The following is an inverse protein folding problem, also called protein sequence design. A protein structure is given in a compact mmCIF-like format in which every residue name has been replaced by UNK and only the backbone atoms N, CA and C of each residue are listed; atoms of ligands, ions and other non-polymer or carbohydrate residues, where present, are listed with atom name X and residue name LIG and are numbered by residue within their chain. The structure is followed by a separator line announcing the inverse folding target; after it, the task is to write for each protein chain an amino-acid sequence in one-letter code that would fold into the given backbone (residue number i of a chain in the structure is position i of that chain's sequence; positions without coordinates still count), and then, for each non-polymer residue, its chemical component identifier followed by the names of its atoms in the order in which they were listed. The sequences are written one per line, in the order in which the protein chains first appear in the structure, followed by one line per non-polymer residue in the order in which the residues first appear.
data_IF_823266067448
#
_entry.id   IF_823266067448
#
_cell.length_a   1.000
_cell.length_b   1.000
_cell.length_c   1.000
_cell.angle_alpha   90.00
_cell.angle_beta   90.00
_cell.angle_gamma   90.00
#
_symmetry.space_group_name_H-M   'P 1'
#
loop_
_entity.id
_entity.type
_entity.pdbx_description
1 polymer ?
#
# COMPACT_ATOMS: atom_id res chain seq x y z
N UNK A 1 20.84 -19.16 -6.23
CA UNK A 1 20.01 -19.01 -4.88
C UNK A 1 18.40 -18.52 -5.13
N UNK A 2 17.81 -18.72 -3.86
CA UNK A 2 16.22 -18.81 -4.39
C UNK A 2 16.08 -17.38 -3.14
N UNK A 3 14.96 -17.06 -3.90
CA UNK A 3 14.37 -16.07 -2.48
C UNK A 3 12.94 -16.13 -2.61
N UNK A 4 12.63 -15.76 -1.45
CA UNK A 4 11.08 -15.20 -1.22
C UNK A 4 10.64 -13.81 -0.46
N UNK A 5 10.30 -12.85 -2.00
CA UNK A 5 10.14 -11.52 -1.62
C UNK A 5 8.27 -11.50 -1.18
N UNK A 6 8.33 -10.33 -0.25
CA UNK A 6 7.11 -9.86 0.46
C UNK A 6 7.26 -8.41 1.11
N UNK A 7 6.33 -7.88 0.71
CA UNK A 7 6.58 -6.55 1.32
C UNK A 7 4.47 -6.00 1.90
N UNK A 8 4.50 -4.94 2.46
CA UNK A 8 3.55 -4.33 3.01
C UNK A 8 2.52 -5.24 3.83
N UNK A 9 2.64 -6.17 4.46
CA UNK A 9 1.65 -6.68 5.37
C UNK A 9 0.53 -6.08 6.08
N UNK A 10 1.11 -4.37 6.59
CA UNK A 10 0.03 -3.72 7.27
C UNK A 10 -0.48 -3.97 8.48
N UNK A 11 0.00 -5.37 9.26
CA UNK A 11 -0.27 -6.07 10.33
C UNK A 11 -1.09 -5.14 11.60
N UNK A 12 -2.38 -5.93 11.70
CA UNK A 12 -3.46 -4.95 13.12
C UNK A 12 -3.88 -3.84 11.84
N UNK A 13 -4.31 -4.01 10.82
CA UNK A 13 -5.02 -2.96 9.83
C UNK A 13 -6.18 -3.20 10.19
N UNK A 14 -7.24 -2.02 10.35
CA UNK A 14 -8.38 -1.83 10.28
C UNK A 14 -8.83 -1.39 9.03
N UNK A 15 -9.99 -1.51 8.76
CA UNK A 15 -10.34 -1.80 7.70
C UNK A 15 -12.24 -1.17 7.97
N UNK A 16 -12.45 0.28 7.31
CA UNK A 16 -14.34 0.44 7.81
C UNK A 16 -14.45 -0.18 9.59
N UNK A 17 -14.09 -0.50 9.87
CA UNK A 17 -13.66 -0.53 11.73
C UNK A 17 -13.61 -1.71 11.64
N UNK A 18 -13.65 -3.23 10.97
CA UNK A 18 -13.29 -4.23 10.78
C UNK A 18 -11.82 -4.48 11.17
N UNK A 19 -10.99 -4.95 12.41
CA UNK A 19 -10.19 -5.97 12.24
C UNK A 19 -9.63 -7.09 10.96
N UNK A 20 -8.27 -7.38 10.37
CA UNK A 20 -8.20 -7.83 9.33
C UNK A 20 -6.74 -8.59 10.19
N UNK A 21 -6.78 -8.97 11.38
CA UNK A 21 -5.89 -9.78 11.73
C UNK A 21 -6.22 -11.59 11.88
N UNK A 22 -7.15 -11.50 11.30
CA UNK A 22 -7.61 -13.23 11.50
C UNK A 22 -7.02 -13.71 9.96
N UNK A 23 -7.60 -12.68 8.48
CA UNK A 23 -7.16 -12.37 7.21
C UNK A 23 -5.83 -12.96 7.28
N UNK A 24 -5.08 -11.44 8.02
CA UNK A 24 -3.50 -11.75 8.12
C UNK A 24 -2.40 -12.62 8.67
N UNK A 25 -3.12 -13.00 9.55
CA UNK A 25 -2.91 -14.52 9.95
C UNK A 25 -2.67 -15.78 8.99
N UNK A 26 -4.30 -16.01 8.28
CA UNK A 26 -4.76 -16.95 7.48
C UNK A 26 -2.97 -16.76 6.65
N UNK A 27 -3.24 -15.41 5.91
CA UNK A 27 -2.04 -15.05 4.95
C UNK A 27 -0.32 -15.53 5.20
N UNK A 28 -0.31 -15.30 6.36
CA UNK A 28 0.81 -15.62 7.04
C UNK A 28 1.25 -17.44 7.19
N UNK A 29 -0.08 -17.76 7.86
CA UNK A 29 0.06 -19.15 7.58
C UNK A 29 0.10 -19.98 6.34
N UNK A 30 -0.45 -19.08 5.02
CA UNK A 30 -0.28 -19.85 3.66
C UNK A 30 1.54 -19.41 3.65
N UNK A 31 1.39 -18.27 3.98
CA UNK A 31 3.14 -18.10 3.62
C UNK A 31 4.42 -18.76 4.09
N UNK A 32 4.30 -19.34 5.52
CA UNK A 32 4.66 -20.14 5.81
C UNK A 32 4.89 -21.55 5.05
N UNK A 33 3.26 -22.00 4.81
CA UNK A 33 3.44 -23.26 3.56
C UNK A 33 4.13 -23.02 2.31
N UNK A 34 4.25 -22.32 1.65
CA UNK A 34 5.07 -21.64 0.95
C UNK A 34 6.80 -21.59 1.43
N UNK A 35 7.01 -21.18 2.63
CA UNK A 35 8.68 -21.51 2.76
C UNK A 35 8.87 -22.80 3.10
N UNK A 36 8.06 -23.40 3.94
CA UNK A 36 8.27 -25.43 4.19
C UNK A 36 8.61 -25.94 2.96
N UNK A 37 7.67 -25.16 1.63
CA UNK A 37 7.77 -26.22 0.75
C UNK A 37 9.35 -26.07 -0.32
N UNK A 38 9.50 -24.76 -0.40
CA UNK A 38 10.32 -24.32 -1.25
C UNK A 38 11.84 -24.08 -0.45
N UNK A 39 11.66 -24.00 0.98
CA UNK A 39 12.76 -23.38 1.96
C UNK A 39 13.99 -22.77 0.94
N UNK A 40 13.11 -21.32 0.82
CA UNK A 40 14.36 -20.43 -0.03
C UNK A 40 15.22 -20.33 1.10
N UNK A 41 16.53 -19.94 0.41
CA UNK A 41 18.06 -18.96 0.47
C UNK A 41 17.87 -18.28 1.85
N UNK A 42 16.35 -17.29 1.10
CA UNK A 42 16.28 -16.07 2.03
C UNK A 42 14.57 -15.57 1.75
N UNK A 43 14.84 -14.75 3.06
CA UNK A 43 12.91 -14.26 2.51
C UNK A 43 13.01 -13.00 2.90
N UNK A 44 12.71 -12.06 2.27
CA UNK A 44 13.26 -10.64 1.78
C UNK A 44 11.67 -10.37 2.45
N UNK A 45 11.91 -8.83 3.17
CA UNK A 45 10.33 -8.50 3.72
C UNK A 45 10.80 -6.64 3.60
N UNK A 46 10.01 -6.31 2.10
CA UNK A 46 10.72 -4.90 2.24
C UNK A 46 9.67 -3.67 2.53
N UNK A 47 9.55 -3.86 4.14
CA UNK A 47 8.82 -2.84 4.39
C UNK A 47 7.24 -2.70 4.90
N UNK A 48 6.89 -1.87 5.60
CA UNK A 48 5.51 -1.75 5.86
C UNK A 48 4.95 -3.17 6.76
N UNK A 49 5.23 -3.47 8.02
CA UNK A 49 5.25 -4.91 8.72
C UNK A 49 3.86 -4.57 9.35
N UNK A 50 3.76 -3.22 10.05
CA UNK A 50 2.72 -3.28 10.58
C UNK A 50 2.20 -1.73 10.29
N UNK A 51 0.82 -1.55 10.03
CA UNK A 51 -0.45 -0.55 9.86
C UNK A 51 0.48 0.59 10.10
N UNK A 52 0.70 0.38 11.57
CA UNK A 52 0.91 2.00 12.12
C UNK A 52 2.24 2.06 13.31
N UNK A 53 2.83 2.93 13.42
CA UNK A 53 4.20 2.81 14.09
C UNK A 53 4.11 2.48 15.82
N UNK A 54 2.66 2.19 16.10
CA UNK A 54 2.36 1.89 17.32
C UNK A 54 1.81 0.74 17.01
N UNK A 55 2.40 -0.89 17.03
CA UNK A 55 1.00 -1.52 16.11
C UNK A 55 0.52 -2.74 17.73
N UNK A 56 -0.58 -3.01 17.04
CA UNK A 56 -1.35 -3.76 17.83
C UNK A 56 -0.98 -5.10 19.21
N UNK A 57 -1.66 -5.21 20.18
CA UNK A 57 -0.71 -6.68 20.58
C UNK A 57 -0.44 -7.97 19.73
N UNK A 58 -2.26 -7.99 19.41
CA UNK A 58 -2.15 -9.27 18.47
C UNK A 58 -1.20 -8.90 16.47
N UNK A 59 -0.92 -7.69 16.35
CA UNK A 59 0.26 -7.71 15.13
C UNK A 59 1.30 -8.30 15.96
N UNK A 60 1.25 -7.85 16.52
CA UNK A 60 2.93 -7.51 17.44
C UNK A 60 3.26 -9.68 17.77
N UNK A 61 2.02 -10.02 18.02
CA UNK A 61 2.10 -11.52 18.30
C UNK A 61 2.42 -12.38 16.63
N UNK A 62 1.83 -11.72 15.83
CA UNK A 62 1.36 -11.99 14.41
C UNK A 62 2.83 -12.17 13.76
N UNK A 63 3.98 -11.33 13.54
CA UNK A 63 4.67 -10.98 13.48
C UNK A 63 5.99 -12.14 14.01
N UNK A 64 5.87 -12.04 15.32
CA UNK A 64 6.74 -12.22 16.39
C UNK A 64 7.14 -14.38 15.90
N UNK A 65 5.19 -15.10 16.02
CA UNK A 65 4.94 -16.34 15.60
C UNK A 65 5.60 -16.68 14.46
N UNK A 66 5.39 -15.74 13.57
CA UNK A 66 5.98 -15.91 12.09
C UNK A 66 7.79 -16.23 12.04
N UNK A 67 8.04 -14.74 12.90
CA UNK A 67 9.69 -14.52 12.79
C UNK A 67 10.49 -15.83 13.60
N UNK A 68 9.34 -16.57 14.61
CA UNK A 68 9.79 -17.57 15.94
C UNK A 68 9.70 -18.89 14.65
N UNK A 69 8.83 -19.45 13.62
CA UNK A 69 8.74 -20.26 13.26
C UNK A 69 9.52 -20.19 12.04
N UNK A 70 9.61 -19.40 11.02
CA UNK A 70 10.58 -19.52 9.73
C UNK A 70 11.64 -19.19 10.17
N UNK A 71 12.64 -17.89 11.23
CA UNK A 71 13.54 -17.59 11.29
C UNK A 71 14.39 -18.97 12.70
N UNK A 72 13.44 -19.57 13.45
CA UNK A 72 13.92 -20.16 14.77
C UNK A 72 13.98 -21.53 14.36
N UNK A 73 12.72 -21.94 13.52
CA UNK A 73 12.35 -23.63 13.67
C UNK A 73 12.94 -24.28 12.14
N UNK A 74 12.59 -23.13 11.09
CA UNK A 74 13.06 -23.55 9.53
C UNK A 74 14.37 -23.21 9.44
N UNK A 75 15.34 -22.16 9.92
CA UNK A 75 16.47 -21.78 10.28
C UNK A 75 16.66 -21.32 8.34
N UNK A 76 15.70 -20.32 7.86
CA UNK A 76 15.30 -19.72 6.89
C UNK A 76 16.36 -18.13 7.24
N UNK A 77 16.99 -17.72 6.14
CA UNK A 77 17.22 -16.21 6.81
C UNK A 77 16.00 -15.48 6.43
N UNK A 78 15.99 -14.58 7.28
CA UNK A 78 14.95 -13.19 7.28
C UNK A 78 15.50 -11.93 6.98
N UNK A 79 15.70 -11.28 6.29
CA UNK A 79 16.16 -9.85 6.13
C UNK A 79 14.35 -8.96 5.44
N UNK A 80 14.48 -7.82 6.79
CA UNK A 80 13.76 -7.04 7.44
C UNK A 80 13.83 -5.66 7.21
N UNK A 81 13.42 -5.13 6.34
CA UNK A 81 13.48 -3.12 6.76
C UNK A 81 12.15 -2.33 7.10
N UNK A 82 12.37 -1.68 7.77
CA UNK A 82 10.92 -0.78 7.70
C UNK A 82 10.43 0.32 6.65
N UNK A 83 9.38 0.09 6.40
CA UNK A 83 8.51 1.06 5.62
C UNK A 83 7.91 2.33 6.57
N UNK A 84 7.13 3.49 5.20
CA UNK A 84 6.85 4.55 6.35
C UNK A 84 5.61 4.31 7.18
N UNK A 85 5.23 3.41 7.55
CA UNK A 85 4.03 2.68 8.25
C UNK A 85 4.38 2.47 9.47
N UNK A 86 5.89 1.85 9.60
CA UNK A 86 7.02 1.25 10.77
C UNK A 86 7.67 2.67 11.82
N UNK A 87 7.31 1.81 12.67
CA UNK A 87 8.74 2.92 13.77
C UNK A 87 9.93 2.07 13.83
N UNK A 88 10.84 2.58 12.82
CA UNK A 88 12.16 2.04 12.67
C UNK A 88 12.90 1.27 14.42
N UNK A 89 12.60 2.51 15.03
CA UNK A 89 13.23 1.69 16.77
C UNK A 89 12.62 1.11 17.12
N UNK A 90 11.11 1.08 16.85
CA UNK A 90 10.28 -0.21 17.79
C UNK A 90 10.62 -1.66 16.81
N UNK A 91 10.66 -1.41 15.62
CA UNK A 91 11.19 -2.78 14.79
C UNK A 91 12.42 -3.32 15.46
N UNK A 92 13.17 -2.86 15.36
CA UNK A 92 14.61 -2.90 15.45
C UNK A 92 14.74 -3.25 17.28
N UNK A 93 13.38 -3.49 17.99
CA UNK A 93 13.92 -3.85 19.22
C UNK A 93 14.62 -5.36 19.28
N UNK A 94 15.75 -5.61 20.10
CA UNK A 94 16.40 -6.82 19.84
C UNK A 94 17.16 -7.52 18.89
N UNK A 95 17.05 -6.56 17.91
CA UNK A 95 17.38 -6.76 16.52
C UNK A 95 18.60 -7.64 16.55
N UNK A 96 20.14 -6.86 17.20
CA UNK A 96 21.38 -7.62 17.56
C UNK A 96 21.46 -9.00 17.91
N UNK A 97 19.98 -9.60 18.97
CA UNK A 97 20.03 -10.71 19.20
C UNK A 97 19.16 -11.76 18.24
N UNK A 98 18.42 -11.08 17.47
CA UNK A 98 17.73 -11.88 16.76
C UNK A 98 18.90 -12.24 15.25
N UNK A 99 19.94 -11.28 14.65
CA UNK A 99 21.03 -12.14 14.10
C UNK A 99 21.51 -13.15 14.19
N UNK A 100 21.94 -13.53 15.21
CA UNK A 100 22.05 -14.71 15.73
C UNK A 100 21.56 -15.81 14.79
N UNK A 101 20.54 -15.77 15.04
CA UNK A 101 19.10 -16.30 14.84
C UNK A 101 18.88 -16.39 12.52
N UNK A 102 20.25 -15.69 12.36
CA UNK A 102 19.72 -14.83 11.28
C UNK A 102 18.61 -14.01 10.54
N UNK A 103 18.37 -13.32 11.40
CA UNK A 103 17.02 -12.60 11.53
C UNK A 103 17.38 -11.15 11.58
N UNK A 104 17.58 -10.45 10.13
CA UNK A 104 17.86 -9.10 10.29
C UNK A 104 17.25 -7.93 9.88
N UNK A 105 16.97 -7.60 11.17
CA UNK A 105 15.73 -6.60 11.05
C UNK A 105 16.56 -4.85 11.27
N UNK A 106 16.23 -4.38 9.73
CA UNK A 106 17.13 -2.90 9.77
C UNK A 106 15.76 -1.96 9.53
N UNK A 107 15.39 -1.46 10.90
CA UNK A 107 14.43 -0.17 11.02
C UNK A 107 14.60 1.06 10.85
N UNK A 108 16.52 1.20 11.22
CA UNK A 108 16.94 2.97 11.03
C UNK A 108 18.17 2.71 9.75
N UNK A 109 18.00 4.21 9.11
CA UNK A 109 18.13 4.61 7.77
C UNK A 109 19.72 4.60 8.29
N UNK A 110 21.12 4.56 8.02
CA UNK A 110 22.54 4.66 8.56
C UNK A 110 22.97 5.60 7.42
N UNK A 111 24.11 6.65 7.38
CA UNK A 111 24.93 7.29 6.57
C UNK A 111 25.46 6.11 5.53
N UNK A 112 26.28 4.91 6.33
CA UNK A 112 26.20 3.62 5.62
C UNK A 112 25.73 2.67 5.36
N UNK A 113 25.79 1.96 4.35
CA UNK A 113 24.74 0.70 4.71
C UNK A 113 25.44 -0.54 4.42
N UNK A 114 25.63 -1.10 5.69
CA UNK A 114 26.41 -2.23 5.73
C UNK A 114 25.42 -3.59 5.25
N UNK A 115 26.08 -4.27 4.11
CA UNK A 115 25.81 -5.39 3.55
C UNK A 115 25.28 -6.81 4.39
N UNK A 116 24.40 -7.13 3.91
CA UNK A 116 23.88 -8.53 4.73
C UNK A 116 24.17 -9.83 3.57
N UNK A 117 25.61 -10.51 4.20
CA UNK A 117 26.10 -11.88 3.04
C UNK A 117 25.56 -12.76 3.17
N UNK A 118 24.98 -14.16 2.16
CA UNK A 118 24.78 -15.01 2.23
C UNK A 118 25.42 -15.60 1.20
N UNK A 119 25.20 -16.40 1.02
CA UNK A 119 26.44 -17.68 0.28
C UNK A 119 25.54 -18.73 -0.18
N UNK A 120 25.38 -18.95 -1.68
CA UNK A 120 24.88 -20.24 -2.60
C UNK A 120 26.13 -21.21 -2.86
N UNK A 121 25.78 -22.43 -3.57
CA UNK A 121 27.03 -22.85 -4.37
C UNK A 121 27.75 -22.01 -5.63
N UNK A 122 27.30 -20.62 -5.45
CA UNK A 122 28.16 -20.16 -6.72
C UNK A 122 28.18 -18.89 -6.10
N UNK A 123 28.66 -18.72 -5.01
CA UNK A 123 29.17 -17.75 -3.96
C UNK A 123 28.54 -16.77 -3.61
N UNK A 124 28.91 -15.41 -3.16
CA UNK A 124 28.05 -14.48 -1.99
C UNK A 124 27.56 -13.84 -2.94
N UNK A 125 26.41 -13.62 -2.67
CA UNK A 125 25.06 -12.41 -2.54
C UNK A 125 24.99 -11.68 -1.34
N UNK A 126 25.39 -10.01 -2.19
CA UNK A 126 25.18 -8.85 -1.00
C UNK A 126 24.04 -8.43 -1.02
N UNK A 127 23.45 -8.36 -0.17
CA UNK A 127 21.57 -7.87 0.29
C UNK A 127 22.21 -6.18 1.07
N UNK A 128 21.43 -5.85 0.43
CA UNK A 128 22.01 -3.80 0.67
C UNK A 128 20.18 -3.85 1.47
N UNK A 129 19.97 -3.83 2.53
CA UNK A 129 19.05 -3.21 3.02
C UNK A 129 18.79 -1.45 3.51
N UNK A 130 17.80 -1.07 2.63
CA UNK A 130 17.68 0.19 3.33
C UNK A 130 16.40 0.64 3.52
N UNK A 131 16.26 0.84 4.81
CA UNK A 131 14.21 1.57 5.00
C UNK A 131 14.48 2.53 4.87
N UNK A 132 13.10 2.78 4.88
CA UNK A 132 12.55 4.00 4.34
C UNK A 132 13.12 5.13 5.08
N UNK A 133 13.42 6.21 4.28
CA UNK A 133 13.99 7.71 5.16
C UNK A 133 13.55 8.63 4.34
N UNK A 134 12.60 9.97 4.88
CA UNK A 134 12.17 10.84 4.35
C UNK A 134 13.24 11.97 4.58
N UNK A 135 13.26 12.85 3.24
CA UNK A 135 13.91 13.56 2.55
C UNK A 135 14.49 14.57 4.00
N UNK A 136 13.52 14.90 5.34
CA UNK A 136 13.37 15.81 5.73
C UNK A 136 14.73 14.75 7.35
N UNK A 137 14.60 13.43 7.42
CA UNK A 137 15.22 12.93 8.55
C UNK A 137 17.15 12.83 7.81
N UNK A 138 16.41 12.57 6.34
CA UNK A 138 17.39 11.94 5.43
C UNK A 138 18.62 13.83 5.54
N UNK A 139 18.17 14.90 5.44
CA UNK A 139 18.79 16.06 5.48
C UNK A 139 19.42 16.06 6.83
N UNK A 140 19.08 15.63 8.28
CA UNK A 140 19.97 15.51 9.58
C UNK A 140 20.92 14.33 9.24
N UNK A 141 20.74 13.20 8.72
CA UNK A 141 21.40 11.73 9.05
C UNK A 141 23.21 12.65 8.22
N UNK A 142 22.63 13.06 6.89
CA UNK A 142 23.90 13.72 6.01
C UNK A 142 24.40 14.22 6.16
N UNK A 143 23.89 15.60 7.18
CA UNK A 143 23.95 17.13 7.56
C UNK A 143 24.17 17.61 6.30
N UNK A 144 22.83 17.59 5.28
CA UNK A 144 23.11 17.84 3.80
C UNK A 144 21.89 18.53 3.68
N UNK A 145 22.10 19.76 3.53
CA UNK A 145 20.67 20.55 3.37
C UNK A 145 20.08 20.37 2.04
N UNK A 146 20.81 20.24 0.81
CA UNK A 146 21.10 19.82 -0.68
C UNK A 146 19.52 18.61 -1.11
N UNK A 147 19.15 17.79 0.31
CA UNK A 147 18.51 16.59 -0.14
C UNK A 147 16.86 16.89 -0.07
N UNK A 148 16.18 17.67 -1.32
CA UNK A 148 14.82 17.96 -1.44
C UNK A 148 13.95 16.77 -1.62
N UNK A 149 14.24 15.79 -2.24
CA UNK A 149 13.30 15.12 -2.62
C UNK A 149 13.63 13.44 -2.65
N UNK A 150 12.35 12.34 -2.45
CA UNK A 150 12.92 11.36 -2.35
C UNK A 150 14.38 10.25 -3.11
N UNK A 151 13.90 11.12 -4.30
CA UNK A 151 15.04 10.79 -5.45
C UNK A 151 16.13 11.25 -5.21
N UNK A 152 16.39 12.10 -4.07
CA UNK A 152 17.89 13.30 -3.38
C UNK A 152 18.46 11.95 -2.50
N UNK A 153 17.26 11.17 -1.76
CA UNK A 153 17.63 10.38 -0.19
C UNK A 153 18.33 8.96 -1.03
N UNK A 154 17.65 8.63 -2.23
CA UNK A 154 18.10 7.36 -3.08
C UNK A 154 18.99 6.88 -3.56
N UNK A 155 19.05 8.30 -4.18
CA UNK A 155 20.11 8.52 -5.43
C UNK A 155 21.78 8.75 -4.48
N UNK A 156 21.43 9.11 -3.28
CA UNK A 156 22.81 9.09 -2.19
C UNK A 156 23.21 8.34 -1.57
N UNK A 157 21.95 7.49 -1.08
CA UNK A 157 22.12 6.01 -0.59
C UNK A 157 22.80 4.82 -1.46
N UNK A 158 22.05 4.44 -2.75
CA UNK A 158 22.79 3.92 -4.04
C UNK A 158 24.15 4.33 -4.53
N UNK A 159 24.63 5.47 -4.50
CA UNK A 159 25.83 6.04 -5.03
C UNK A 159 26.52 4.99 -4.46
N UNK A 160 26.60 5.22 -2.74
CA UNK A 160 27.69 4.74 -1.71
C UNK A 160 27.51 3.39 -2.03
N UNK A 161 26.16 2.81 -2.00
CA UNK A 161 26.37 1.52 -1.76
C UNK A 161 27.29 0.78 -3.11
N UNK A 162 27.01 1.30 -4.40
CA UNK A 162 27.75 1.14 -5.58
C UNK A 162 29.20 1.35 -5.06
N UNK A 163 29.54 2.02 -4.76
CA UNK A 163 31.38 2.88 -4.82
C UNK A 163 32.14 1.78 -3.69
N UNK A 164 31.50 0.88 -2.76
CA UNK A 164 31.48 0.11 -1.81
C UNK A 164 31.43 -1.29 -2.17
N UNK A 165 30.32 -1.21 -2.89
CA UNK A 165 30.24 -2.55 -3.60
C UNK A 165 31.32 -3.33 -4.64
N UNK A 166 32.01 -4.70 -3.71
CA UNK A 166 32.96 -5.43 -4.39
C UNK A 166 32.60 -5.73 -6.13
N UNK A 167 33.25 -5.45 -6.79
CA UNK A 167 33.32 -5.85 -8.50
C UNK A 167 33.39 -7.05 -8.55
N UNK A 168 32.35 -7.73 -9.73
CA UNK A 168 32.01 -9.20 -9.88
C UNK A 168 31.02 -10.18 -8.97
N UNK A 169 30.59 -9.36 -7.62
CA UNK A 169 29.65 -9.93 -6.85
C UNK A 169 28.45 -9.79 -7.41
N UNK A 170 27.35 -10.85 -6.83
CA UNK A 170 26.11 -10.44 -6.87
C UNK A 170 25.62 -9.69 -5.75
N UNK A 171 24.32 -8.76 -6.20
CA UNK A 171 24.01 -7.93 -5.25
C UNK A 171 22.42 -7.98 -5.48
N UNK A 172 21.61 -7.65 -3.98
CA UNK A 172 20.22 -7.36 -3.84
C UNK A 172 20.25 -6.14 -3.14
N UNK A 173 19.19 -5.15 -4.14
CA UNK A 173 18.82 -3.82 -2.66
C UNK A 173 17.86 -4.16 -2.51
N UNK A 174 17.30 -3.89 -1.41
CA UNK A 174 15.98 -3.97 -0.62
C UNK A 174 15.66 -2.79 0.27
N UNK A 175 14.65 -2.31 -0.62
CA UNK A 175 14.08 -0.90 -0.48
C UNK A 175 12.40 -0.39 0.25
N UNK A 176 11.69 0.46 0.52
CA UNK A 176 10.76 0.90 0.60
C UNK A 176 10.39 2.08 -0.16
N UNK A 177 10.00 2.46 -1.39
CA UNK A 177 9.61 3.55 -2.04
C UNK A 177 8.57 3.59 -3.61
N UNK A 178 8.34 4.89 -3.84
CA UNK A 178 7.75 5.12 -5.39
C UNK A 178 8.21 5.14 -6.19
N UNK A 179 8.29 4.58 -6.95
CA UNK A 179 9.00 4.72 -8.27
C UNK A 179 7.98 5.07 -9.82
N UNK A 180 8.85 5.89 -10.32
CA UNK A 180 8.12 6.51 -11.51
C UNK A 180 7.40 5.33 -12.07
N UNK A 181 5.83 5.43 -12.88
CA UNK A 181 5.04 4.43 -13.41
C UNK A 181 4.58 3.22 -13.12
N UNK A 182 4.96 2.95 -11.86
CA UNK A 182 4.08 2.11 -10.59
C UNK A 182 2.65 2.75 -10.42
N UNK A 183 1.72 1.48 -10.81
CA UNK A 183 0.12 2.20 -10.42
C UNK A 183 0.26 1.73 -9.10
N UNK A 184 -0.61 2.55 -8.32
CA UNK A 184 -0.95 3.35 -7.25
C UNK A 184 -2.55 3.12 -6.83
N UNK A 185 -2.59 2.62 -5.47
CA UNK A 185 -4.08 2.32 -5.21
C UNK A 185 -4.59 3.61 -4.06
N UNK A 186 -6.18 3.32 -3.53
CA UNK A 186 -6.30 4.27 -2.56
C UNK A 186 -5.57 4.27 -1.03
N UNK A 187 -5.01 2.70 -0.71
CA UNK A 187 -4.49 2.37 -0.22
C UNK A 187 -3.44 2.60 0.64
N UNK A 188 -2.36 2.99 -0.40
CA UNK A 188 -1.24 3.76 0.13
C UNK A 188 -0.86 4.91 0.11
N UNK A 189 0.12 5.28 1.17
CA UNK A 189 0.23 6.71 1.58
C UNK A 189 1.04 7.36 0.77
N UNK A 190 0.78 8.67 0.09
CA UNK A 190 1.12 9.41 -0.68
C UNK A 190 2.36 9.87 0.23
N UNK A 191 3.57 9.68 -0.39
CA UNK A 191 5.48 9.96 0.65
C UNK A 191 5.13 11.72 0.45
N UNK A 192 4.84 12.15 -0.46
CA UNK A 192 4.68 14.28 -0.46
C UNK A 192 3.81 14.42 -0.96
N UNK A 193 3.62 15.81 -0.39
CA UNK A 193 2.20 16.74 -1.16
C UNK A 193 2.77 17.45 -2.28
N UNK A 194 2.24 17.28 -3.62
CA UNK A 194 2.88 18.21 -4.69
C UNK A 194 4.03 17.49 -5.88
N UNK A 195 3.86 16.15 -5.64
CA UNK A 195 4.06 15.60 -7.06
C UNK A 195 5.99 15.72 -7.29
N UNK A 196 6.31 15.45 -6.34
CA UNK A 196 7.94 15.34 -6.45
C UNK A 196 8.69 14.19 -6.28
N UNK A 197 7.52 13.19 -5.68
CA UNK A 197 7.93 11.77 -4.62
C UNK A 197 8.46 10.81 -5.64
N UNK A 198 8.67 11.02 -7.08
CA UNK A 198 8.77 9.82 -7.48
C UNK A 198 10.63 9.40 -7.94
N UNK A 199 10.61 8.56 -7.49
CA UNK A 199 12.47 7.81 -7.80
C UNK A 199 12.05 7.45 -9.93
N UNK A 200 13.16 7.73 -10.15
CA UNK A 200 13.29 6.92 -11.82
C UNK A 200 14.06 5.72 -11.54
N UNK A 201 13.52 4.76 -12.32
CA UNK A 201 13.98 3.69 -11.92
C UNK A 201 15.40 3.26 -12.81
N UNK A 202 16.09 4.11 -13.21
CA UNK A 202 17.76 3.92 -14.21
C UNK A 202 18.67 4.07 -12.50
N UNK A 203 18.30 4.47 -11.86
CA UNK A 203 19.11 4.50 -10.26
C UNK A 203 19.23 2.75 -10.14
N UNK A 204 18.49 1.93 -10.55
CA UNK A 204 18.54 0.57 -9.81
C UNK A 204 19.29 -0.35 -10.67
N UNK A 205 19.51 0.56 -11.92
CA UNK A 205 19.98 -0.63 -13.47
C UNK A 205 21.19 -1.33 -12.53
N UNK A 206 21.98 -1.10 -11.98
CA UNK A 206 22.99 -1.53 -11.39
C UNK A 206 23.46 -2.80 -10.36
N UNK A 207 21.85 -2.97 -9.63
CA UNK A 207 21.76 -4.07 -9.01
C UNK A 207 21.63 -5.74 -9.73
N UNK A 208 21.54 -6.63 -9.27
CA UNK A 208 20.78 -7.86 -9.76
C UNK A 208 19.34 -7.89 -9.08
N UNK A 209 18.91 -7.60 -8.24
CA UNK A 209 17.75 -7.63 -8.02
C UNK A 209 17.75 -6.30 -7.10
N UNK A 210 16.16 -5.62 -7.24
CA UNK A 210 15.87 -4.52 -6.46
C UNK A 210 14.32 -5.13 -5.79
N UNK A 211 14.27 -5.10 -5.06
CA UNK A 211 13.05 -5.89 -3.95
C UNK A 211 12.62 -4.47 -3.20
N UNK A 212 11.54 -4.11 -4.02
CA UNK A 212 10.61 -2.93 -3.62
C UNK A 212 9.64 -3.61 -2.85
N UNK A 213 8.91 -2.42 -1.32
CA UNK A 213 7.49 -2.63 -1.32
C UNK A 213 7.12 -0.85 -1.33
N UNK A 214 6.51 -0.70 -0.43
CA UNK A 214 5.58 0.27 -0.82
C UNK A 214 4.28 0.32 -1.70
N UNK A 215 4.22 -0.32 -2.93
CA UNK A 215 2.73 -0.41 -4.04
C UNK A 215 2.13 -1.60 -4.03
N UNK A 216 0.93 -1.97 -3.37
CA UNK A 216 0.00 -3.12 -3.28
C UNK A 216 0.09 -4.03 -4.03
N UNK A 217 0.23 -3.38 -4.96
CA UNK A 217 -0.18 -4.57 -6.76
C UNK A 217 1.59 -5.28 -7.07
N UNK A 218 1.47 -6.44 -6.93
CA UNK A 218 2.55 -7.07 -7.66
C UNK A 218 2.99 -6.47 -9.18
N UNK A 219 4.32 -5.89 -9.63
CA UNK A 219 4.74 -5.41 -10.50
C UNK A 219 5.94 -5.28 -10.87
N UNK A 220 6.13 -5.03 -12.16
CA UNK A 220 7.37 -4.18 -11.92
C UNK A 220 7.82 -2.87 -12.12
N UNK A 221 9.24 -2.33 -11.82
CA UNK A 221 9.05 -1.17 -12.16
C UNK A 221 10.67 -0.57 -13.39
N UNK A 222 10.06 -0.05 -14.27
CA UNK A 222 10.89 -0.41 -14.90
C UNK A 222 11.54 -0.98 -15.81
N UNK A 223 12.22 -2.25 -14.95
CA UNK A 223 13.27 -3.29 -15.56
C UNK A 223 12.68 -4.13 -15.13
N UNK A 224 12.70 -5.89 -15.43
CA UNK A 224 12.49 -6.51 -14.70
C UNK A 224 12.66 -7.18 -13.56
N UNK A 225 14.42 -6.93 -13.41
CA UNK A 225 14.66 -7.36 -11.76
C UNK A 225 14.75 -6.27 -10.81
N UNK A 226 13.64 -5.03 -11.19
CA UNK A 226 13.14 -3.94 -10.17
C UNK A 226 11.59 -4.32 -9.73
N UNK A 227 10.74 -5.15 -8.79
CA UNK A 227 9.98 -5.55 -8.70
C UNK A 227 9.44 -5.25 -7.00
N UNK A 228 8.06 -4.50 -7.26
CA UNK A 228 7.29 -4.52 -6.22
C UNK A 228 6.73 -6.28 -5.83
N UNK A 229 6.47 -6.49 -4.74
CA UNK A 229 6.09 -7.57 -4.35
C UNK A 229 4.63 -7.57 -4.08
N UNK A 230 3.93 -6.72 -3.92
CA UNK A 230 2.45 -6.54 -3.33
C UNK A 230 2.38 -6.37 -2.40
N UNK A 231 1.11 -6.50 -1.80
CA UNK A 231 0.92 -6.40 -0.23
C UNK A 231 0.18 -8.00 -0.13
N UNK A 232 -0.15 -8.44 1.16
CA UNK A 232 -0.92 -9.76 1.10
C UNK A 232 -1.93 -9.43 0.89
N UNK A 233 -2.59 -9.26 1.36
CA UNK A 233 -4.21 -8.64 1.10
C UNK A 233 -4.74 -7.19 0.55
N UNK A 234 -6.07 -7.19 -0.01
CA UNK A 234 -6.05 -6.12 -0.23
C UNK A 234 -6.31 -5.00 0.46
N UNK A 235 -6.38 -4.31 0.86
CA UNK A 235 -6.44 -2.76 1.59
C UNK A 235 -7.34 -1.83 1.54
N UNK A 236 -7.83 -1.67 0.32
CA UNK A 236 -9.28 -0.84 -0.47
C UNK A 236 -9.54 -1.69 -1.80
N UNK A 237 -10.84 -0.71 -1.84
CA UNK A 237 -12.26 -1.59 -3.35
C UNK A 237 -11.44 -0.89 -4.72
N UNK A 238 -10.26 -0.53 -4.25
CA UNK A 238 -9.73 -0.09 -5.57
C UNK A 238 -8.52 -1.25 -5.79
N UNK A 239 -8.27 -2.19 -5.28
CA UNK A 239 -7.32 -3.39 -5.48
C UNK A 239 -8.04 -4.56 -6.01
N UNK A 240 -9.21 -4.36 -6.07
CA UNK A 240 -10.47 -5.35 -6.16
C UNK A 240 -9.74 -6.61 -7.69
N UNK A 241 -9.05 -5.57 -8.52
CA UNK A 241 -8.36 -6.32 -9.61
C UNK A 241 -6.85 -7.08 -9.35
N UNK A 242 -6.56 -6.68 -7.79
CA UNK A 242 -5.12 -7.35 -7.81
C UNK A 242 -4.91 -8.59 -7.01
N UNK A 243 -4.10 -9.27 -7.77
CA UNK A 243 -3.78 -10.93 -7.65
C UNK A 243 -2.68 -10.78 -6.20
N UNK A 244 -3.26 -10.96 -4.80
CA UNK A 244 -2.35 -10.97 -3.88
C UNK A 244 -1.92 -11.73 -3.65
N UNK A 245 -0.14 -11.93 -2.71
CA UNK A 245 0.57 -13.09 -2.83
C UNK A 245 2.70 -12.91 -2.59
N UNK A 246 2.84 -13.20 -2.98
CA UNK A 246 4.57 -13.18 -2.86
C UNK A 246 5.41 -13.19 -4.29
N UNK A 247 6.41 -12.93 -4.21
CA UNK A 247 7.06 -12.98 -5.32
C UNK A 247 8.39 -14.12 -5.21
N UNK A 248 8.92 -15.29 -5.92
CA UNK A 248 9.70 -15.99 -5.99
C UNK A 248 10.89 -15.54 -6.90
N UNK A 249 11.98 -15.39 -6.47
CA UNK A 249 13.49 -15.08 -7.19
C UNK A 249 14.47 -16.24 -7.25
N UNK A 250 14.51 -16.46 -8.62
CA UNK A 250 15.83 -17.27 -8.93
C UNK A 250 17.22 -16.77 -9.22
N UNK A 251 18.10 -16.91 -8.63
CA UNK A 251 19.51 -16.15 -8.74
C UNK A 251 20.06 -17.45 -9.43
N UNK A 252 21.23 -17.70 -10.50
CA UNK A 252 22.35 -17.97 -10.97
C UNK A 252 23.89 -17.40 -10.35
N UNK A 253 24.78 -18.10 -11.09
CA UNK A 253 26.49 -17.27 -11.37
C UNK A 253 26.60 -15.89 -11.50
N UNK A 254 25.64 -15.59 -12.27
CA UNK A 254 26.03 -14.36 -13.17
C UNK A 254 24.57 -13.21 -12.63
N UNK A 255 23.76 -13.80 -11.50
CA UNK A 255 22.44 -12.91 -10.59
C UNK A 255 21.20 -13.25 -11.00
N UNK A 256 20.13 -12.24 -11.42
CA UNK A 256 18.89 -12.48 -11.53
C UNK A 256 18.77 -13.20 -12.83
N UNK A 257 18.08 -14.20 -12.78
CA UNK A 257 16.71 -15.68 -13.90
C UNK A 257 15.70 -14.59 -14.30
N UNK A 258 15.25 -14.70 -12.69
CA UNK A 258 13.58 -14.84 -13.26
C UNK A 258 13.09 -14.24 -12.07
N UNK A 259 11.72 -13.80 -12.25
CA UNK A 259 10.57 -13.76 -10.77
C UNK A 259 9.63 -14.43 -11.30
N UNK A 260 8.91 -14.99 -10.57
CA UNK A 260 7.74 -15.46 -10.30
C UNK A 260 6.53 -15.03 -9.04
N UNK A 261 5.39 -14.60 -9.76
CA UNK A 261 4.68 -14.36 -8.51
C UNK A 261 3.62 -15.45 -8.57
N UNK A 262 3.71 -15.60 -7.16
CA UNK A 262 2.73 -16.69 -6.52
C UNK A 262 1.32 -16.59 -5.82
N UNK A 263 0.79 -16.57 -6.18
CA UNK A 263 -1.03 -16.18 -5.68
C UNK A 263 -0.95 -17.15 -4.06
N UNK A 264 -1.26 -16.06 -3.15
CA UNK A 264 -2.26 -16.79 -1.99
C UNK A 264 -3.95 -16.10 -2.33
N UNK A 265 -4.31 -17.26 -1.64
CA UNK A 265 -5.96 -17.18 -1.30
C UNK A 265 -6.28 -16.96 0.02
N UNK A 266 -6.99 -15.58 0.18
CA UNK A 266 -7.67 -15.19 1.31
C UNK A 266 -8.81 -15.60 1.88
N UNK A 267 -9.37 -15.52 2.46
CA UNK A 267 -10.49 -16.32 3.16
C UNK A 267 -11.76 -15.54 3.23
N UNK A 268 -11.45 -14.57 2.89
CA UNK A 268 -12.35 -13.06 2.56
C UNK A 268 -11.93 -12.51 1.96
N UNK A 269 -12.27 -12.97 0.77
CA UNK A 269 -12.05 -11.98 -0.76
C UNK A 269 -12.19 -10.61 -0.65
N UNK A 270 -11.89 -9.05 -1.64
CA UNK A 270 -12.35 -8.43 -1.48
C UNK A 270 -13.34 -8.14 -2.47
N UNK A 271 -14.75 -7.38 -3.16
CA UNK A 271 -15.53 -7.66 -4.09
C UNK A 271 -15.98 -6.23 -4.54
N UNK A 272 -16.93 -6.33 -5.35
CA UNK A 272 -17.90 -4.94 -5.58
C UNK A 272 -18.77 -5.86 -6.36
N UNK A 273 -20.23 -5.45 -5.99
CA UNK A 273 -21.32 -5.90 -6.22
C UNK A 273 -22.01 -5.03 -6.71
N UNK A 274 -22.78 -4.94 -8.32
CA UNK A 274 -23.30 -4.09 -8.81
C UNK A 274 -24.51 -4.33 -9.45
N UNK A 275 -25.73 -2.82 -9.45
CA UNK A 275 -27.21 -3.28 -9.14
C UNK A 275 -27.38 -2.06 -8.74
N UNK A 276 -29.11 -2.71 -9.09
CA UNK A 276 -30.04 -1.85 -7.61
C UNK A 276 -30.07 -2.93 -7.00
N UNK A 277 -30.64 -2.39 -5.59
CA UNK A 277 -30.54 -3.07 -4.24
C UNK A 277 -31.26 -4.31 -4.30
N UNK A 278 -32.74 -4.50 -4.46
CA UNK A 278 -33.09 -5.47 -5.41
C UNK A 278 -32.08 -7.05 -6.06
N UNK A 279 -32.08 -6.26 -7.07
CA UNK A 279 -31.39 -7.27 -7.73
C UNK A 279 -29.93 -8.13 -6.75
N UNK A 280 -29.26 -6.72 -6.02
CA UNK A 280 -27.84 -7.36 -5.48
C UNK A 280 -28.90 -8.12 -4.40
N UNK A 281 -29.40 -8.20 -3.79
CA UNK A 281 -30.16 -8.94 -3.00
C UNK A 281 -30.61 -10.81 -3.05
N UNK A 282 -31.13 -10.21 -4.08
CA UNK A 282 -31.96 -11.45 -5.02
C UNK A 282 -30.86 -12.58 -5.40
N UNK A 283 -29.43 -11.52 -5.97
CA UNK A 283 -28.00 -12.84 -6.71
C UNK A 283 -27.70 -12.81 -5.46
N UNK A 284 -27.79 -12.81 -4.28
CA UNK A 284 -26.76 -13.01 -3.00
C UNK A 284 -27.20 -14.36 -2.83
N UNK A 285 -28.87 -14.90 -2.47
CA UNK A 285 -29.47 -16.31 -2.21
C UNK A 285 -28.11 -17.11 -3.25
N UNK A 286 -27.66 -16.89 -4.52
CA UNK A 286 -26.78 -17.39 -4.81
C UNK A 286 -25.09 -17.64 -5.08
N UNK A 287 -24.79 -16.64 -4.27
CA UNK A 287 -23.57 -16.63 -4.28
C UNK A 287 -23.01 -17.26 -2.87
N UNK A 288 -22.10 -18.01 -3.18
CA UNK A 288 -21.31 -18.73 -2.66
C UNK A 288 -20.10 -18.48 -1.46
N UNK A 289 -20.05 -16.77 -2.33
CA UNK A 289 -18.68 -15.91 -1.25
C UNK A 289 -19.79 -15.39 -0.89
N UNK A 290 -20.76 -14.79 0.25
CA UNK A 290 -20.82 -13.91 0.96
C UNK A 290 -20.40 -13.61 2.25
N UNK A 291 -19.38 -14.39 2.53
CA UNK A 291 -18.45 -13.59 3.51
C UNK A 291 -17.72 -12.47 3.16
N UNK A 292 -17.08 -12.62 2.09
CA UNK A 292 -16.32 -11.68 1.09
C UNK A 292 -16.56 -10.04 1.82
N UNK A 293 -15.72 -9.52 1.68
CA UNK A 293 -15.66 -7.78 1.51
C UNK A 293 -16.80 -7.03 1.02
N UNK A 294 -17.55 -6.64 1.05
CA UNK A 294 -18.72 -5.83 0.01
C UNK A 294 -18.42 -4.31 0.05
N UNK A 295 -18.20 -3.88 -1.53
CA UNK A 295 -18.64 -2.81 -1.99
C UNK A 295 -20.12 -2.77 -2.50
N UNK A 296 -20.61 -2.61 -2.27
CA UNK A 296 -22.52 -2.65 -3.53
C UNK A 296 -22.24 -0.99 -3.86
N UNK A 297 -22.43 -1.10 -5.64
CA UNK A 297 -22.35 -0.08 -6.52
C UNK A 297 -23.64 -0.06 -6.65
N UNK A 298 -24.62 0.80 -5.98
CA UNK A 298 -25.95 0.76 -6.19
C UNK A 298 -26.71 1.89 -7.15
N UNK A 299 -27.27 1.18 -8.55
CA UNK A 299 -27.90 1.97 -9.48
C UNK A 299 -29.25 2.67 -9.30
N UNK A 300 -30.19 2.66 -8.18
CA UNK A 300 -30.99 2.63 -7.56
C UNK A 300 -31.22 4.71 -8.11
N UNK A 301 -32.67 5.12 -8.34
CA UNK A 301 -32.41 6.22 -8.54
C UNK A 301 -33.42 7.30 -7.35
N UNK A 302 -33.91 6.19 -6.45
CA UNK A 302 -34.41 6.78 -5.38
C UNK A 302 -33.83 6.51 -4.00
N UNK A 303 -34.71 7.61 -2.80
CA UNK A 303 -33.49 7.05 -1.71
C UNK A 303 -34.46 5.91 -1.03
N UNK A 304 -33.25 4.94 -0.67
CA UNK A 304 -33.35 3.72 -0.06
C UNK A 304 -33.16 3.77 1.43
N UNK A 305 -34.57 2.88 2.24
CA UNK A 305 -34.71 2.90 3.25
C UNK A 305 -33.36 1.41 4.09
N UNK A 306 -32.97 2.20 4.79
CA UNK A 306 -31.71 1.23 5.57
C UNK A 306 -30.99 0.33 4.71
N UNK A 307 -30.54 0.78 3.44
CA UNK A 307 -29.67 -0.43 2.45
C UNK A 307 -29.00 -0.40 3.11
N UNK A 308 -27.77 -0.19 4.19
CA UNK A 308 -26.37 -1.04 4.36
C UNK A 308 -27.44 -2.33 5.21
N UNK A 309 -27.90 -1.74 6.28
CA UNK A 309 -28.76 -2.88 7.25
C UNK A 309 -29.11 -4.06 6.35
N UNK A 310 -30.03 -3.72 4.93
CA UNK A 310 -30.78 -4.85 4.04
C UNK A 310 -29.45 -5.49 3.36
N UNK A 311 -28.22 -4.87 3.09
CA UNK A 311 -27.31 -5.89 2.26
C UNK A 311 -27.05 -6.42 3.27
N UNK A 312 -26.42 -6.15 4.71
CA UNK A 312 -25.75 -6.83 5.81
C UNK A 312 -26.34 -7.85 5.87
N UNK A 313 -27.70 -8.38 5.97
CA UNK A 313 -28.40 -9.58 6.16
C UNK A 313 -27.85 -10.82 4.97
N UNK A 314 -27.56 -10.30 3.90
CA UNK A 314 -27.13 -10.95 2.93
C UNK A 314 -26.00 -11.14 2.94
N UNK A 315 -25.48 -10.22 3.29
CA UNK A 315 -23.08 -9.91 2.85
C UNK A 315 -23.09 -9.37 4.55
N UNK A 316 -22.70 -10.27 5.32
CA UNK A 316 -22.41 -9.72 6.58
C UNK A 316 -21.35 -8.89 6.94
N UNK A 317 -20.29 -8.81 5.63
CA UNK A 317 -18.92 -8.18 5.52
C UNK A 317 -19.13 -7.04 4.46
N UNK A 318 -20.21 -6.74 4.34
CA UNK A 318 -20.96 -5.59 3.57
C UNK A 318 -20.01 -4.19 4.39
N UNK A 319 -18.81 -3.47 3.62
CA UNK A 319 -18.26 -2.60 3.98
C UNK A 319 -18.74 -1.07 3.70
N UNK A 320 -18.87 -0.91 2.45
CA UNK A 320 -19.72 0.31 1.81
C UNK A 320 -20.64 0.31 0.61
N UNK A 321 -21.41 1.28 0.77
CA UNK A 321 -22.49 1.69 -0.29
C UNK A 321 -21.87 2.36 -1.02
N UNK A 322 -21.59 2.86 -2.62
CA UNK A 322 -21.16 3.87 -3.17
C UNK A 322 -22.86 3.86 -4.40
N UNK A 323 -23.24 5.35 -4.79
CA UNK A 323 -24.64 5.31 -5.40
C UNK A 323 -23.77 5.64 -6.55
N UNK A 324 -24.02 4.87 -7.46
CA UNK A 324 -24.16 5.53 -9.03
C UNK A 324 -24.86 6.00 -9.72
N UNK A 325 -24.42 7.57 -9.33
CA UNK A 325 -25.52 8.71 -9.85
C UNK A 325 -25.05 8.72 -11.90
N UNK A 326 -25.81 8.67 -12.55
CA UNK A 326 -25.91 8.80 -13.95
C UNK A 326 -25.57 9.99 -14.11
N UNK A 327 -24.19 10.28 -14.35
CA UNK A 327 -23.65 11.59 -14.51
C UNK A 327 -24.20 11.74 -16.15
N UNK A 328 -25.11 12.98 -16.25
CA UNK A 328 -25.24 13.01 -17.98
C UNK A 328 -24.01 13.26 -18.50
N UNK A 329 -24.01 13.33 -19.48
CA UNK A 329 -22.12 13.71 -20.27
C UNK A 329 -22.25 14.69 -20.53
N UNK A 330 -22.82 15.77 -20.22
CA UNK A 330 -22.83 17.05 -20.51
C UNK A 330 -22.35 18.21 -19.41
N UNK A 331 -21.98 17.69 -18.41
CA UNK A 331 -21.47 18.89 -17.61
C UNK A 331 -20.04 18.62 -17.92
N UNK A 332 -19.89 19.47 -19.13
CA UNK A 332 -18.35 20.12 -19.45
C UNK A 332 -17.67 20.80 -17.91
N UNK A 333 -16.96 20.02 -17.74
CA UNK A 333 -15.81 20.77 -16.76
C UNK A 333 -15.49 21.97 -17.38
N UNK A 334 -16.17 22.71 -16.40
CA UNK A 334 -15.63 24.42 -16.51
C UNK A 334 -14.75 24.12 -15.22
N UNK A 335 -13.74 24.36 -15.24
CA UNK A 335 -12.39 24.72 -14.72
C UNK A 335 -12.42 26.31 -14.18
N UNK A 336 -13.87 26.37 -13.41
CA UNK A 336 -13.58 27.95 -13.05
C UNK A 336 -12.46 28.27 -11.72
N UNK A 337 -11.71 28.94 -12.60
CA UNK A 337 -10.42 29.26 -11.74
C UNK A 337 -11.33 29.65 -10.17
N UNK A 338 -10.05 29.55 -8.97
CA UNK A 338 -10.38 30.00 -7.47
C UNK A 338 -10.78 31.71 -7.65
N UNK A 339 -10.09 32.60 -8.62
CA UNK A 339 -10.35 34.01 -8.12
C UNK A 339 -11.61 34.33 -9.41
N UNK A 340 -12.31 33.51 -9.48
CA UNK A 340 -13.91 33.68 -10.40
C UNK A 340 -14.62 33.34 -9.63
N UNK A 341 -14.38 32.34 -8.77
CA UNK A 341 -15.41 32.02 -7.51
C UNK A 341 -15.19 33.47 -6.58
N UNK A 342 -14.63 33.57 -6.42
CA UNK A 342 -14.60 35.21 -5.28
C UNK A 342 -15.18 35.99 -5.50
N UNK A 343 -15.75 35.94 -7.13
CA UNK A 343 -16.32 37.47 -7.57
C UNK A 343 -18.00 37.03 -7.19
N UNK A 344 -18.20 35.74 -7.13
CA UNK A 344 -19.58 35.78 -7.48
C UNK A 344 -20.86 35.78 -6.08
N UNK A 345 -22.10 36.07 -6.26
CA UNK A 345 -22.36 35.95 -5.08
C UNK A 345 -22.92 35.25 -4.34
N UNK A 346 -22.79 34.54 -3.14
CA UNK A 346 -22.91 33.32 -2.39
C UNK A 346 -24.33 32.84 -2.73
N UNK A 347 -25.11 33.45 -2.98
CA UNK A 347 -26.54 32.51 -3.81
C UNK A 347 -26.57 32.17 -5.00
N UNK A 348 -25.84 32.86 -6.06
CA UNK A 348 -25.69 32.00 -7.50
C UNK A 348 -24.13 31.29 -7.41
N UNK A 349 -23.33 30.95 -6.10
CA UNK A 349 -22.40 29.76 -6.17
C UNK A 349 -23.29 28.39 -5.07
N UNK A 350 -23.56 28.98 -4.29
CA UNK A 350 -24.78 27.73 -4.22
C UNK A 350 -25.78 27.17 -5.15
N UNK A 351 -26.55 28.09 -5.55
CA UNK A 351 -27.26 27.40 -6.68
C UNK A 351 -26.56 26.80 -7.87
N UNK A 352 -25.29 26.90 -8.22
CA UNK A 352 -24.51 26.36 -9.16
C UNK A 352 -23.88 24.77 -8.47
N UNK A 353 -23.85 25.07 -7.29
CA UNK A 353 -23.85 23.87 -6.22
C UNK A 353 -24.68 23.11 -6.37
N UNK A 354 -25.45 23.20 -5.52
CA UNK A 354 -26.87 22.56 -6.00
C UNK A 354 -27.17 22.25 -7.46
N UNK A 355 -27.05 22.70 -8.43
CA UNK A 355 -27.20 22.14 -9.46
C UNK A 355 -26.60 21.22 -10.20
N UNK A 356 -24.66 20.89 -9.48
CA UNK A 356 -23.92 20.15 -9.85
C UNK A 356 -24.36 19.07 -9.42
N UNK A 357 -24.82 19.66 -7.53
CA UNK A 357 -24.67 17.52 -6.85
C UNK A 357 -26.37 17.05 -6.99
N UNK A 358 -27.24 17.99 -7.27
CA UNK A 358 -28.75 17.47 -7.23
C UNK A 358 -28.80 17.22 -8.83
N UNK A 359 -28.18 17.45 -10.09
CA UNK A 359 -28.54 17.74 -11.54
C UNK A 359 -29.88 18.59 -11.97
N UNK A 360 -30.42 19.29 -10.69
CA UNK A 360 -31.22 20.06 -11.15
C UNK A 360 -31.52 21.43 -10.62
N UNK A 361 -31.77 22.29 -11.50
CA UNK A 361 -32.09 23.59 -10.75
C UNK A 361 -32.74 24.09 -9.40
N UNK A 362 -32.45 25.13 -8.80
CA UNK A 362 -33.80 25.55 -7.64
C UNK A 362 -34.87 26.00 -8.06
N UNK A 363 -35.44 25.58 -7.52
CA UNK A 363 -37.15 26.69 -7.74
C UNK A 363 -37.20 28.06 -6.93
N UNK A 364 -38.03 28.12 -7.55
CA UNK A 364 -38.11 29.70 -7.14
C UNK A 364 -38.59 29.88 -5.36
N UNK A 365 -38.92 28.77 -4.42
CA UNK A 365 -39.16 28.64 -3.39
C UNK A 365 -37.74 28.47 -2.34
N UNK A 366 -37.07 27.36 -3.28
CA UNK A 366 -36.00 27.35 -2.61
C UNK A 366 -35.21 28.67 -3.25
N UNK A 367 -34.66 29.13 -4.18
CA UNK A 367 -34.01 30.51 -4.26
C UNK A 367 -33.94 31.73 -3.25
N UNK A 368 -35.86 31.52 -3.11
CA UNK A 368 -36.08 32.84 -1.85
C UNK A 368 -35.46 32.55 -0.58
N UNK A 369 -35.47 30.90 0.07
CA UNK A 369 -34.99 30.45 1.20
C UNK A 369 -33.53 30.45 1.14
N UNK A 370 -32.64 30.31 0.00
CA UNK A 370 -31.23 30.89 0.17
C UNK A 370 -30.47 31.86 -0.16
N UNK A 371 -31.64 33.05 -0.37
CA UNK A 371 -31.40 34.20 -0.57
C UNK A 371 -32.10 34.92 1.35
N UNK A 372 -33.08 34.42 2.13
CA UNK A 372 -33.14 34.77 3.18
C UNK A 372 -32.28 34.27 4.27
N UNK A 373 -31.71 33.18 3.85
CA UNK A 373 -30.43 32.65 4.86
C UNK A 373 -29.29 33.36 4.54
N UNK A 374 -28.30 33.96 3.72
CA UNK A 374 -27.66 34.66 2.93
C UNK A 374 -27.54 35.72 3.78
N UNK A 375 -28.92 36.55 3.56
CA UNK A 375 -29.07 38.17 4.20
C UNK A 375 -28.95 38.16 5.70
N UNK A 376 -29.38 36.94 6.53
CA UNK A 376 -29.49 36.73 7.69
C UNK A 376 -27.92 36.56 8.34
N UNK A 377 -27.21 35.70 7.72
CA UNK A 377 -25.64 35.50 7.55
C UNK A 377 -24.97 36.50 7.87
N UNK A 378 -25.11 37.54 6.39
CA UNK A 378 -24.46 38.62 6.02
C UNK A 378 -24.81 39.97 7.58
N UNK A 379 -25.73 39.67 7.89
CA UNK A 379 -26.43 41.10 9.07
C UNK A 379 -25.83 40.24 10.51
N UNK A 380 -25.63 39.66 10.68
CA UNK A 380 -24.89 38.69 11.74
C UNK A 380 -23.71 39.05 12.32
N UNK A 381 -23.10 39.06 10.96
CA UNK A 381 -21.42 39.40 10.45
C UNK A 381 -20.89 41.48 10.76
N UNK A 382 -22.06 41.97 11.16
CA UNK A 382 -21.45 43.70 10.42
C UNK A 382 -22.27 43.96 12.12
#
# INVERSE_FOLDING_TARGET
MRIIHTADWHLGRILHNVSLLEDQQHMLEQLKVEIERDLPDALIIAGDIYDKAIPSEGAVRLLEGFINHVGGNLAVPIIMISGNHDSGPRLSFASTLLEKAKVHIIGKASVEVQPIILSDEHGEVYFYPVPYLSPIAARSLYQDSEILTHQDVIQRQVTRIIEQHPKDKRSVLIIHEFVIGGEISDSERQLSVGGTSHIEANIFSQFDYVAMGHLHQAQRAGYDHVRYSGSLLKYSFSEVKHNKGITKVTFDENGFVSSLHTPLKPTRDMRIVKGTLTEILEQAHLDTQREDFIRAELEDKEGLHEPMRRLKEMYPNALEIKHLRKTNQNAAQTETSFQELQKQDISELFAEFYQHICAEKLNEEQHKLVADVVEQLTNVSN
#
